data_IF_319946931779
#
_entry.id   IF_319946931779
#
_cell.length_a   1.000
_cell.length_b   1.000
_cell.length_c   1.000
_cell.angle_alpha   90.00
_cell.angle_beta   90.00
_cell.angle_gamma   90.00
#
_symmetry.space_group_name_H-M   'P 1'
#
loop_
_entity.id
_entity.type
_entity.pdbx_description
1 polymer ?
#
# COMPACT_ATOMS: atom_id res chain seq x y z
N UNK A 1 -2.66 -12.34 26.30
CA UNK A 1 -2.93 -12.44 24.82
C UNK A 1 -1.72 -11.97 24.02
N UNK A 2 -1.05 -12.61 23.06
CA UNK A 2 -0.41 -12.41 21.75
C UNK A 2 -0.05 -12.06 20.81
N UNK A 3 0.00 -10.12 20.22
CA UNK A 3 -0.46 -9.64 18.86
C UNK A 3 0.85 -10.11 18.49
N UNK A 4 0.23 -10.63 17.18
CA UNK A 4 1.20 -10.91 16.01
C UNK A 4 1.09 -8.95 14.65
N UNK A 5 2.36 -8.99 14.52
CA UNK A 5 2.36 -7.96 13.38
C UNK A 5 3.20 -8.03 12.36
N UNK A 6 2.52 -7.95 11.37
CA UNK A 6 2.99 -7.99 9.79
C UNK A 6 3.46 -7.15 9.62
N UNK A 7 4.40 -6.30 8.65
CA UNK A 7 4.93 -5.35 8.41
C UNK A 7 5.74 -6.33 6.55
N UNK A 8 4.97 -5.01 6.26
CA UNK A 8 5.39 -4.67 4.76
C UNK A 8 6.26 -3.57 3.94
N UNK A 9 6.78 -3.67 3.13
CA UNK A 9 7.02 -2.58 2.02
C UNK A 9 7.27 -2.40 0.21
N UNK A 10 6.60 -1.35 0.13
CA UNK A 10 6.69 -1.49 -1.08
C UNK A 10 7.60 -0.23 -1.75
N UNK A 11 8.18 -0.40 -2.86
CA UNK A 11 8.74 0.47 -3.84
C UNK A 11 8.29 0.12 -5.46
N UNK A 12 7.91 0.88 -6.00
CA UNK A 12 7.35 1.20 -7.65
C UNK A 12 8.08 2.23 -7.96
N UNK A 13 8.27 2.35 -9.25
CA UNK A 13 8.47 3.77 -10.14
C UNK A 13 7.20 3.64 -11.26
N UNK A 14 5.97 3.83 -11.29
CA UNK A 14 5.38 4.28 -12.44
C UNK A 14 5.37 4.95 -13.08
N UNK A 15 5.72 4.79 -14.91
CA UNK A 15 6.09 4.93 -15.69
C UNK A 15 5.25 4.77 -16.36
N UNK A 16 4.96 6.04 -17.80
CA UNK A 16 4.04 5.76 -18.76
C UNK A 16 2.73 5.62 -18.31
N UNK A 17 1.61 5.48 -19.39
CA UNK A 17 0.26 5.35 -19.15
C UNK A 17 -0.43 4.24 -18.99
N UNK A 18 0.28 3.14 -18.73
CA UNK A 18 -0.30 1.72 -18.84
C UNK A 18 0.60 1.39 -17.40
N UNK A 19 -0.55 0.24 -16.83
CA UNK A 19 -0.13 -0.20 -15.43
C UNK A 19 0.93 -1.23 -15.65
N UNK A 20 1.42 -1.73 -16.75
CA UNK A 20 2.18 -2.79 -17.25
C UNK A 20 3.42 -1.90 -17.07
N UNK A 21 3.58 -0.76 -17.19
CA UNK A 21 5.00 -0.18 -17.34
C UNK A 21 5.35 -0.08 -15.84
N UNK A 22 4.24 -0.01 -15.16
CA UNK A 22 5.07 0.24 -13.45
C UNK A 22 5.82 -1.16 -12.56
N UNK A 23 6.90 -0.20 -12.14
CA UNK A 23 7.57 -1.31 -12.00
C UNK A 23 7.72 -1.47 -10.14
N UNK A 24 7.52 -2.73 -9.83
CA UNK A 24 6.62 -2.94 -8.48
C UNK A 24 8.05 -4.18 -7.53
N UNK A 25 7.97 -3.34 -6.43
CA UNK A 25 8.48 -4.22 -5.86
C UNK A 25 7.84 -4.45 -4.20
N UNK A 26 8.15 -5.72 -3.63
CA UNK A 26 7.49 -5.86 -2.57
C UNK A 26 9.10 -6.63 -1.30
N UNK A 27 8.76 -6.43 -0.44
CA UNK A 27 9.07 -7.14 0.86
C UNK A 27 8.46 -7.13 2.08
N UNK A 28 8.70 -7.71 2.74
CA UNK A 28 8.26 -8.42 4.14
C UNK A 28 9.23 -8.69 5.19
N UNK A 29 8.83 -7.98 6.45
CA UNK A 29 9.86 -8.27 7.81
C UNK A 29 9.43 -9.09 8.13
N UNK A 30 11.09 -10.36 8.15
CA UNK A 30 11.20 -11.70 8.89
C UNK A 30 10.67 -11.72 9.84
N UNK A 31 10.92 -12.88 11.02
CA UNK A 31 10.85 -12.76 12.39
C UNK A 31 12.28 -12.13 12.99
N UNK A 32 13.21 -12.46 12.02
CA UNK A 32 14.96 -12.02 12.71
C UNK A 32 14.64 -10.37 12.51
N UNK A 33 13.88 -9.49 12.40
CA UNK A 33 13.80 -8.38 11.59
C UNK A 33 14.49 -8.10 10.65
N UNK A 34 14.72 -8.61 9.28
CA UNK A 34 15.44 -8.12 7.93
C UNK A 34 14.25 -8.40 7.10
N UNK A 35 14.24 -7.22 6.07
CA UNK A 35 13.67 -7.11 5.03
C UNK A 35 13.79 -8.09 3.92
N UNK A 36 12.77 -9.28 3.56
CA UNK A 36 13.37 -10.13 2.41
C UNK A 36 12.19 -10.01 1.61
N UNK A 37 12.33 -9.79 0.15
CA UNK A 37 11.50 -9.87 -0.81
C UNK A 37 10.45 -11.02 -0.97
N UNK A 38 9.32 -10.95 -1.21
CA UNK A 38 8.21 -11.08 -1.04
C UNK A 38 8.17 -11.37 -2.52
N UNK A 39 7.70 -12.25 -3.31
CA UNK A 39 6.97 -12.58 -5.03
C UNK A 39 5.94 -13.32 -4.66
N UNK A 40 5.02 -12.76 -4.20
CA UNK A 40 3.78 -13.71 -4.08
C UNK A 40 3.62 -15.32 -5.25
N UNK A 41 2.77 -15.55 -4.79
CA UNK A 41 2.89 -17.45 -5.63
C UNK A 41 1.71 -18.64 -5.16
N UNK A 42 1.39 -19.17 -5.72
CA UNK A 42 0.78 -20.41 -5.16
C UNK A 42 0.72 -20.91 -3.63
N UNK A 43 2.46 -21.17 -3.55
CA UNK A 43 2.73 -21.42 -2.34
C UNK A 43 3.11 -20.60 -1.22
N UNK A 44 3.03 -18.99 -1.60
CA UNK A 44 2.58 -18.73 -0.31
C UNK A 44 1.66 -18.66 0.63
N UNK A 45 1.66 -18.46 1.76
CA UNK A 45 0.77 -18.70 3.30
C UNK A 45 -0.81 -17.95 2.49
N UNK A 46 -1.45 -18.04 2.82
CA UNK A 46 -3.05 -17.57 2.42
C UNK A 46 -3.21 -16.45 2.89
N UNK A 47 -2.88 -16.21 4.30
CA UNK A 47 -3.04 -15.05 5.19
C UNK A 47 -1.92 -13.56 4.81
N UNK A 48 -0.74 -14.10 4.26
CA UNK A 48 0.39 -13.60 3.77
C UNK A 48 -0.16 -12.72 1.93
N UNK A 49 -0.95 -13.78 1.58
CA UNK A 49 -1.17 -13.06 0.08
C UNK A 49 -2.13 -12.04 0.46
N UNK A 50 -3.24 -12.35 1.47
CA UNK A 50 -4.41 -11.53 1.89
C UNK A 50 -3.49 -10.03 2.78
N UNK A 51 -3.18 -9.90 3.20
CA UNK A 51 -2.59 -9.10 3.69
C UNK A 51 -1.66 -8.12 2.52
N UNK A 52 -1.01 -9.21 1.50
CA UNK A 52 -0.04 -8.64 0.49
C UNK A 52 -1.04 -7.60 -0.80
N UNK A 53 -2.39 -8.38 -0.78
CA UNK A 53 -3.39 -7.94 -1.41
C UNK A 53 -3.74 -6.65 -1.09
N UNK A 54 -3.99 -6.32 0.01
CA UNK A 54 -4.40 -5.08 0.78
C UNK A 54 -3.18 -3.97 0.08
N UNK A 55 -1.85 -4.29 0.50
CA UNK A 55 -0.75 -3.00 -0.12
C UNK A 55 -0.79 -2.75 -1.26
N UNK A 56 -1.07 -4.13 -2.32
CA UNK A 56 -0.97 -3.91 -3.64
C UNK A 56 -1.99 -3.12 -4.49
N UNK A 57 -3.46 -3.28 -3.64
CA UNK A 57 -5.17 -2.38 -4.42
C UNK A 57 -4.23 -1.08 -3.40
N UNK A 58 -3.83 -0.81 -2.48
CA UNK A 58 -3.81 0.56 -1.99
C UNK A 58 -2.98 1.02 -3.22
N UNK A 59 -1.68 0.60 -3.26
CA UNK A 59 -0.73 1.08 -4.75
C UNK A 59 -1.31 1.24 -5.95
N UNK A 60 -2.60 -0.22 -6.43
CA UNK A 60 -3.07 0.33 -7.60
C UNK A 60 -3.95 1.43 -7.87
N UNK A 61 -4.79 1.53 -6.67
CA UNK A 61 -5.68 3.09 -6.56
C UNK A 61 -4.69 4.52 -6.90
N UNK A 62 -3.72 4.28 -5.76
CA UNK A 62 -3.27 5.29 -6.11
C UNK A 62 -2.58 5.81 -7.07
N UNK A 63 -2.21 4.83 -7.85
CA UNK A 63 -1.50 5.08 -9.45
C UNK A 63 -2.64 5.34 -10.52
N UNK A 64 -3.83 4.61 -10.01
CA UNK A 64 -4.94 5.01 -10.87
C UNK A 64 -5.49 6.81 -10.98
N UNK A 65 -5.54 6.97 -9.47
CA UNK A 65 -6.01 8.13 -9.17
C UNK A 65 -5.18 9.15 -9.79
N UNK A 66 -3.86 9.23 -9.12
CA UNK A 66 -2.81 9.77 -9.59
C UNK A 66 -2.69 10.21 -11.12
N UNK A 67 -2.80 9.07 -12.29
CA UNK A 67 -3.12 8.85 -13.72
C UNK A 67 -4.48 10.12 -13.99
N UNK A 68 -4.96 9.23 -13.30
CA UNK A 68 -6.51 10.35 -13.77
C UNK A 68 -6.34 11.63 -12.93
N UNK A 69 -6.04 12.55 -12.71
CA UNK A 69 -5.83 13.85 -12.61
C UNK A 69 -4.43 14.61 -12.56
N UNK A 70 -3.56 13.53 -13.65
CA UNK A 70 -2.63 13.95 -14.52
C UNK A 70 -1.45 14.19 -13.79
N UNK A 71 -1.59 13.90 -12.66
CA UNK A 71 0.16 14.05 -11.81
C UNK A 71 0.84 12.87 -12.12
N UNK A 72 2.20 13.39 -12.45
CA UNK A 72 3.09 11.91 -13.01
C UNK A 72 3.85 11.70 -12.14
N UNK A 73 3.80 10.37 -11.57
CA UNK A 73 4.24 10.18 -10.61
C UNK A 73 5.62 9.38 -10.85
N UNK A 74 6.88 9.52 -10.70
CA UNK A 74 8.11 9.22 -10.74
C UNK A 74 8.38 7.85 -9.72
N UNK A 75 8.13 7.88 -8.29
CA UNK A 75 8.49 6.74 -7.08
C UNK A 75 7.66 6.71 -6.18
N UNK A 76 7.35 5.77 -5.71
CA UNK A 76 6.39 5.29 -4.69
C UNK A 76 7.21 4.62 -3.75
N UNK A 77 6.72 5.52 -2.07
CA UNK A 77 7.45 4.07 -1.46
C UNK A 77 6.19 3.67 -0.13
N UNK A 78 6.17 2.42 -0.29
CA UNK A 78 5.01 2.30 1.05
C UNK A 78 4.97 1.45 1.85
N UNK A 79 4.51 1.49 2.86
CA UNK A 79 4.87 0.64 3.81
C UNK A 79 3.02 0.18 4.93
N UNK A 80 2.91 -1.04 4.76
CA UNK A 80 1.84 -1.23 5.69
C UNK A 80 2.39 -2.66 6.61
N UNK A 81 1.14 -1.76 7.76
CA UNK A 81 1.50 -3.23 9.35
C UNK A 81 -0.34 -3.22 9.45
N UNK A 82 0.01 -4.60 9.51
CA UNK A 82 -1.52 -5.57 10.35
C UNK A 82 -1.04 -6.09 11.59
N UNK A 83 -1.86 -5.74 11.89
CA UNK A 83 -1.66 -6.59 13.37
C UNK A 83 -3.19 -7.13 14.02
N UNK A 84 -2.96 -9.00 14.28
CA UNK A 84 -3.79 -9.81 14.61
C UNK A 84 -3.53 -10.06 16.37
N UNK A 85 -5.04 -10.96 16.80
CA UNK A 85 -5.03 -11.02 17.74
C UNK A 85 -4.80 -12.49 17.70
N UNK A 86 -4.81 -13.54 18.92
CA UNK A 86 -4.06 -14.86 18.74
C UNK A 86 -5.28 -15.95 17.61
N UNK A 87 -6.28 -15.51 17.87
CA UNK A 87 -7.36 -16.38 16.65
C UNK A 87 -7.17 -15.24 15.34
N UNK A 88 -6.33 -14.69 14.85
CA UNK A 88 -5.67 -14.15 13.46
C UNK A 88 -6.47 -13.29 12.78
N UNK A 89 -7.78 -13.01 13.97
CA UNK A 89 -8.43 -12.03 13.51
C UNK A 89 -7.64 -10.87 13.42
N UNK A 90 -8.05 -9.96 12.32
CA UNK A 90 -7.33 -8.55 12.21
C UNK A 90 -7.91 -7.45 13.56
N UNK A 91 -7.08 -6.72 14.28
CA UNK A 91 -6.79 -5.63 15.08
C UNK A 91 -6.89 -4.40 14.59
N UNK A 92 -5.94 -4.14 13.79
CA UNK A 92 -5.70 -2.75 12.84
C UNK A 92 -4.80 -3.50 11.77
N UNK A 93 -5.12 -2.06 10.69
CA UNK A 93 -4.22 -2.10 9.33
C UNK A 93 -3.76 -0.77 9.30
N UNK A 94 -2.79 -0.18 9.00
CA UNK A 94 -2.03 0.93 8.89
C UNK A 94 -1.38 0.95 7.50
N UNK A 95 -1.62 1.71 6.68
CA UNK A 95 -0.69 2.01 5.20
C UNK A 95 0.00 3.47 5.73
N UNK A 96 1.14 3.81 5.26
CA UNK A 96 1.91 5.31 4.75
C UNK A 96 2.62 4.89 3.39
N UNK A 97 2.51 6.23 2.64
CA UNK A 97 2.84 6.01 1.37
C UNK A 97 3.90 7.50 1.25
N UNK A 98 4.95 7.17 0.27
CA UNK A 98 5.72 8.47 0.05
C UNK A 98 5.50 8.60 -1.32
N UNK A 99 4.77 10.27 -1.33
CA UNK A 99 4.98 10.25 -3.38
C UNK A 99 5.80 11.02 -3.81
N UNK A 100 6.30 10.97 -4.72
CA UNK A 100 7.46 11.97 -5.86
C UNK A 100 6.84 11.89 -6.98
N UNK A 101 6.68 13.14 -7.21
CA UNK A 101 6.31 13.47 -8.82
C UNK A 101 7.30 13.75 -9.61
N UNK A 102 7.40 13.99 -10.85
CA UNK A 102 8.57 14.39 -11.75
C UNK A 102 9.04 15.78 -11.44
N UNK A 103 9.82 15.90 -12.16
CA UNK A 103 10.80 17.38 -11.70
C UNK A 103 9.76 18.40 -11.93
N UNK A 104 9.24 19.60 -11.27
CA UNK A 104 8.38 20.45 -12.15
C UNK A 104 7.31 20.47 -11.77
N UNK A 105 6.49 19.64 -11.25
CA UNK A 105 5.57 18.83 -10.91
C UNK A 105 5.19 19.23 -9.56
N UNK A 106 3.94 19.30 -8.77
CA UNK A 106 3.20 19.41 -7.28
C UNK A 106 1.59 18.94 -7.90
N UNK A 107 1.76 18.82 -6.32
CA UNK A 107 0.15 18.85 -6.15
C UNK A 107 -0.43 19.26 -4.97
N UNK A 108 -1.44 19.80 -4.78
CA UNK A 108 -2.05 20.35 -3.51
C UNK A 108 -3.17 19.37 -2.75
N UNK A 109 -2.97 19.78 -1.28
CA UNK A 109 -3.91 18.71 -0.49
C UNK A 109 -5.05 18.30 -0.76
N UNK A 110 -6.05 19.14 -1.52
CA UNK A 110 -7.32 18.24 -2.05
C UNK A 110 -6.82 17.59 -3.41
N UNK A 111 -5.55 17.42 -3.55
CA UNK A 111 -5.32 16.57 -5.02
C UNK A 111 -5.13 15.22 -4.11
N UNK A 112 -3.70 15.27 -2.81
CA UNK A 112 -3.27 14.60 -2.45
C UNK A 112 -4.71 13.84 -1.36
N UNK A 113 -5.64 14.20 -1.03
CA UNK A 113 -6.91 13.84 -0.56
C UNK A 113 -7.77 12.67 -1.42
N UNK A 114 -7.98 13.68 -2.50
CA UNK A 114 -8.56 12.70 -3.32
C UNK A 114 -8.26 11.04 -3.39
N UNK A 115 -6.89 11.03 -3.68
CA UNK A 115 -5.56 9.78 -3.90
C UNK A 115 -5.92 9.29 -2.30
N UNK A 116 -6.49 9.61 -1.37
CA UNK A 116 -6.43 8.71 -0.15
C UNK A 116 -7.86 8.23 0.07
N UNK A 117 -8.75 9.06 -0.09
CA UNK A 117 -10.11 8.88 -0.35
C UNK A 117 -10.28 7.52 -1.42
N UNK A 118 -10.08 7.67 -2.41
CA UNK A 118 -9.79 6.46 -3.45
C UNK A 118 -8.98 5.16 -2.92
N UNK A 119 -8.32 4.96 -2.35
CA UNK A 119 -7.20 4.33 -1.97
C UNK A 119 -7.63 3.86 -0.68
N UNK A 120 -8.61 4.09 0.34
CA UNK A 120 -9.34 3.76 1.62
C UNK A 120 -10.78 3.18 0.97
N UNK A 121 -10.96 3.59 -0.03
CA UNK A 121 -12.60 2.91 -0.74
C UNK A 121 -12.06 1.66 -1.52
N UNK A 122 -10.77 1.36 -1.85
CA UNK A 122 -10.17 0.04 -2.78
C UNK A 122 -11.36 -1.25 -2.30
N UNK A 123 -11.69 -2.34 -3.25
CA UNK A 123 -12.45 -3.30 -3.08
C UNK A 123 -12.30 -4.10 -1.56
N UNK A 124 -10.45 -4.11 -1.34
CA UNK A 124 -10.19 -5.06 -0.58
C UNK A 124 -10.28 -4.55 0.66
N UNK A 125 -10.31 -3.08 0.98
CA UNK A 125 -10.57 -2.66 2.05
C UNK A 125 -11.75 -2.59 2.70
N UNK A 126 -12.86 -2.29 1.81
CA UNK A 126 -14.09 -1.78 1.39
C UNK A 126 -14.86 -3.03 2.08
N UNK A 127 -13.83 -4.69 1.97
CA UNK A 127 -14.98 -6.05 2.79
C UNK A 127 -14.11 -6.13 3.94
N UNK A 128 -13.11 -5.43 4.60
CA UNK A 128 -12.56 -5.41 5.70
C UNK A 128 -13.82 -4.91 6.75
N UNK A 129 -13.87 -5.67 8.17
CA UNK A 129 -15.11 -5.52 8.69
C UNK A 129 -14.45 -4.29 9.85
N UNK A 130 -15.83 -3.37 9.54
CA UNK A 130 -15.94 -1.83 9.82
C UNK A 130 -15.35 -1.85 11.09
N UNK A 131 -15.52 -2.54 12.01
CA UNK A 131 -14.88 -2.67 13.26
C UNK A 131 -13.34 -2.35 13.53
N UNK A 132 -12.69 -2.65 12.03
CA UNK A 132 -11.26 -2.84 12.59
C UNK A 132 -10.58 -1.36 12.30
N UNK A 133 -9.95 -0.89 12.69
CA UNK A 133 -9.30 0.27 12.84
C UNK A 133 -8.27 0.48 11.58
N UNK A 134 -8.90 1.68 10.59
CA UNK A 134 -7.63 1.65 9.83
C UNK A 134 -7.11 2.96 9.27
N UNK A 135 -5.89 2.94 9.05
CA UNK A 135 -5.35 4.44 8.67
C UNK A 135 -4.60 4.41 7.70
N UNK A 136 -4.48 5.61 7.02
CA UNK A 136 -3.56 5.73 5.77
C UNK A 136 -3.01 7.27 5.59
N UNK A 137 -1.86 7.50 5.61
CA UNK A 137 -0.97 8.81 5.47
C UNK A 137 -0.77 8.64 4.37
N UNK A 138 -0.74 9.83 3.65
CA UNK A 138 0.07 10.03 2.22
C UNK A 138 0.98 11.27 2.43
N UNK A 139 1.95 11.43 1.78
CA UNK A 139 3.37 12.14 1.90
C UNK A 139 3.66 12.85 0.48
N UNK A 140 3.63 13.66 0.17
CA UNK A 140 4.56 14.34 -1.43
C UNK A 140 5.86 14.72 -0.61
N UNK A 141 7.27 14.15 -1.05
CA UNK A 141 8.60 13.96 -1.03
C UNK A 141 8.92 14.80 -2.47
N UNK A 142 9.91 15.59 -2.47
CA UNK A 142 10.11 16.55 -3.47
C UNK A 142 11.70 16.32 -3.29
#
# INVERSE_FOLDING_TARGET
MTLRTFQFRLHSQPTGSEPAATTLELERLSDTGEWEPLVPALSTPGFRLYLSAMLICLHYHLVAEAREQGLPLCRVEGRFSATTADDWSLTQVSGAFQLQLEQGHDADADSVGRIRERMLNCPVLRNLEASVPRSLELELVG
#
